data_IF_575707623830
#
_entry.id   IF_575707623830
#
_cell.length_a   1.000
_cell.length_b   1.000
_cell.length_c   1.000
_cell.angle_alpha   90.00
_cell.angle_beta   90.00
_cell.angle_gamma   90.00
#
_symmetry.space_group_name_H-M   'P 1'
#
loop_
_entity.id
_entity.type
_entity.pdbx_description
1 polymer ?
#
# COMPACT_ATOMS: atom_id res chain seq x y z
N UNK A 1 13.78 23.27 -44.62
CA UNK A 1 12.51 23.77 -44.34
C UNK A 1 12.05 22.82 -42.44
N UNK A 2 13.18 23.21 -41.64
CA UNK A 2 13.10 22.72 -40.09
C UNK A 2 11.75 23.17 -39.46
N UNK A 3 11.37 21.47 -39.13
CA UNK A 3 10.07 21.67 -38.08
C UNK A 3 10.41 22.86 -36.84
N UNK A 4 9.44 23.59 -36.99
CA UNK A 4 9.66 24.49 -35.47
C UNK A 4 8.89 23.37 -33.77
N UNK A 5 9.73 23.75 -33.10
CA UNK A 5 9.53 22.71 -32.16
C UNK A 5 8.00 23.07 -31.26
N UNK A 6 7.18 22.15 -30.89
CA UNK A 6 5.97 21.89 -30.62
C UNK A 6 5.67 22.91 -29.31
N UNK A 7 5.02 23.88 -29.62
CA UNK A 7 4.65 24.85 -28.65
C UNK A 7 4.28 24.46 -27.23
N UNK A 8 5.19 25.18 -25.89
CA UNK A 8 5.19 24.47 -24.65
C UNK A 8 3.70 23.99 -24.06
N UNK A 9 2.81 24.60 -24.58
CA UNK A 9 1.47 24.41 -23.96
C UNK A 9 0.60 23.04 -24.40
N UNK A 10 0.95 22.80 -26.02
CA UNK A 10 0.51 21.72 -26.06
C UNK A 10 1.27 20.65 -25.59
N UNK A 11 2.67 20.17 -25.38
CA UNK A 11 3.29 19.10 -24.20
C UNK A 11 3.06 19.01 -22.83
N UNK A 12 2.40 20.22 -22.77
CA UNK A 12 1.83 20.13 -20.91
C UNK A 12 0.44 19.52 -20.86
N UNK A 13 -0.77 20.38 -22.00
CA UNK A 13 -1.83 19.65 -21.98
C UNK A 13 -1.67 18.00 -22.27
N UNK A 14 -0.62 17.22 -22.68
CA UNK A 14 -0.46 15.93 -23.34
C UNK A 14 -0.23 14.79 -21.92
N UNK A 15 1.02 15.77 -21.38
CA UNK A 15 1.13 15.69 -19.92
C UNK A 15 0.31 15.99 -18.89
N UNK A 16 -0.65 16.70 -18.53
CA UNK A 16 -1.96 16.26 -17.91
C UNK A 16 -2.96 15.51 -18.35
N UNK A 17 -2.97 15.35 -19.44
CA UNK A 17 -4.26 14.02 -20.31
C UNK A 17 -3.38 12.74 -19.78
N UNK A 18 -2.40 12.35 -19.94
CA UNK A 18 -1.21 11.75 -19.75
C UNK A 18 -1.35 11.48 -18.20
N UNK A 19 -1.03 11.98 -17.37
CA UNK A 19 -0.98 12.03 -15.73
C UNK A 19 -2.57 11.77 -15.15
N UNK A 20 -3.35 12.14 -15.80
CA UNK A 20 -5.07 11.77 -15.08
C UNK A 20 -5.15 10.59 -15.91
N UNK A 21 -5.13 10.35 -16.83
CA UNK A 21 -4.95 8.33 -17.69
C UNK A 21 -4.39 7.31 -16.56
N UNK A 22 -2.93 7.76 -15.99
CA UNK A 22 -2.02 7.04 -15.29
C UNK A 22 -2.91 7.21 -14.22
N UNK A 23 -3.35 7.85 -13.58
CA UNK A 23 -3.92 8.19 -11.99
C UNK A 23 -5.05 7.50 -11.98
N UNK A 24 -5.91 7.75 -12.82
CA UNK A 24 -7.41 6.82 -13.31
C UNK A 24 -6.86 5.14 -12.83
N UNK A 25 -5.87 4.66 -13.58
CA UNK A 25 -5.68 3.42 -14.02
C UNK A 25 -5.27 3.11 -12.54
N UNK A 26 -4.39 3.69 -12.33
CA UNK A 26 -3.31 3.10 -11.09
C UNK A 26 -4.80 2.95 -9.72
N UNK A 27 -5.25 4.15 -9.53
CA UNK A 27 -6.33 4.21 -8.64
C UNK A 27 -7.07 2.43 -8.72
N UNK A 28 -7.93 2.78 -10.10
CA UNK A 28 -8.83 1.49 -10.43
C UNK A 28 -7.88 0.31 -9.74
N UNK A 29 -6.81 -0.02 -10.12
CA UNK A 29 -5.97 -1.18 -9.81
C UNK A 29 -5.99 -1.50 -8.57
N UNK A 30 -5.72 -0.37 -7.76
CA UNK A 30 -5.05 -0.26 -6.28
C UNK A 30 -6.98 -0.48 -5.44
N UNK A 31 -7.37 0.05 -6.16
CA UNK A 31 -8.99 -0.12 -5.45
C UNK A 31 -9.52 -1.38 -5.16
N UNK A 32 -9.33 -2.22 -6.24
CA UNK A 32 -9.33 -3.85 -6.36
C UNK A 32 -8.65 -4.47 -5.51
N UNK A 33 -7.62 -3.75 -5.19
CA UNK A 33 -6.43 -4.82 -4.87
C UNK A 33 -6.64 -4.25 -2.63
N UNK A 34 -7.46 -3.13 -2.68
CA UNK A 34 -8.09 -2.76 -1.21
C UNK A 34 -9.19 -3.62 -1.13
N UNK A 35 -9.72 -4.08 -1.96
CA UNK A 35 -11.28 -4.75 -1.79
C UNK A 35 -10.71 -6.26 -1.41
N UNK A 36 -9.98 -6.55 -2.40
CA UNK A 36 -9.10 -8.34 -2.13
C UNK A 36 -8.14 -7.97 -0.75
N UNK A 37 -7.89 -7.44 -0.39
CA UNK A 37 -6.88 -7.07 1.13
C UNK A 37 -8.03 -6.99 1.88
N UNK A 38 -9.11 -6.23 2.21
CA UNK A 38 -9.91 -6.17 3.19
C UNK A 38 -10.90 -7.34 3.19
N UNK A 39 -11.17 -8.44 1.85
CA UNK A 39 -11.47 -9.45 2.03
C UNK A 39 -10.93 -10.90 2.38
N UNK A 40 -9.53 -10.89 2.46
CA UNK A 40 -8.30 -11.64 2.74
C UNK A 40 -8.27 -11.52 4.87
N UNK A 41 -8.51 -9.97 5.00
CA UNK A 41 -7.85 -9.51 6.46
C UNK A 41 -9.03 -10.05 7.07
N UNK A 42 -10.39 -10.02 6.62
CA UNK A 42 -11.03 -10.38 7.43
C UNK A 42 -12.04 -11.60 6.96
N UNK A 43 -11.45 -12.30 6.42
CA UNK A 43 -12.25 -14.09 6.09
C UNK A 43 -11.90 -14.95 7.37
N UNK A 44 -12.68 -16.11 7.25
CA UNK A 44 -13.10 -16.78 7.82
C UNK A 44 -13.97 -16.22 9.37
N UNK A 45 -13.62 -16.22 10.68
CA UNK A 45 -14.51 -16.44 11.92
C UNK A 45 -15.35 -14.90 11.75
N UNK A 46 -14.30 -14.41 11.02
CA UNK A 46 -14.85 -12.50 11.05
C UNK A 46 -15.93 -12.13 9.63
N UNK A 47 -16.09 -13.03 9.30
CA UNK A 47 -17.15 -12.88 8.23
C UNK A 47 -18.72 -12.35 7.92
N UNK A 48 -18.93 -12.34 9.50
CA UNK A 48 -20.09 -11.27 9.62
C UNK A 48 -19.84 -9.89 9.33
N UNK A 49 -18.24 -9.36 9.81
CA UNK A 49 -17.69 -8.20 9.51
C UNK A 49 -17.41 -7.34 8.07
N UNK A 50 -17.42 -8.87 7.13
CA UNK A 50 -16.68 -8.39 5.57
C UNK A 50 -17.04 -6.79 5.73
N UNK A 51 -18.20 -6.62 5.82
CA UNK A 51 -18.93 -4.89 4.63
C UNK A 51 -18.37 -3.88 5.81
N UNK A 52 -17.63 -4.15 6.86
CA UNK A 52 -17.27 -3.19 7.67
C UNK A 52 -16.15 -3.07 7.53
N UNK A 53 -15.56 -3.88 7.42
CA UNK A 53 -14.08 -3.98 7.26
C UNK A 53 -13.31 -3.52 6.09
N UNK A 54 -14.39 -4.06 5.19
CA UNK A 54 -13.76 -3.70 3.59
C UNK A 54 -14.51 -2.04 3.87
N UNK A 55 -15.39 -1.50 4.00
CA UNK A 55 -15.65 0.04 4.04
C UNK A 55 -14.71 0.66 4.98
N UNK A 56 -13.61 -0.06 6.04
CA UNK A 56 -12.78 0.62 6.69
C UNK A 56 -11.75 0.23 5.95
N UNK A 57 -11.24 -0.35 5.02
CA UNK A 57 -9.76 -0.47 4.40
C UNK A 57 -10.31 0.34 3.02
N UNK A 58 -10.86 0.33 2.09
CA UNK A 58 -11.39 1.59 1.33
C UNK A 58 -11.13 2.93 1.62
N UNK A 59 -11.82 3.21 2.74
CA UNK A 59 -11.66 4.27 3.71
C UNK A 59 -10.09 5.04 3.77
N UNK A 60 -9.71 3.70 4.26
CA UNK A 60 -8.05 4.44 4.70
C UNK A 60 -7.33 4.10 3.40
N UNK A 61 -7.85 3.54 2.31
CA UNK A 61 -6.92 4.11 1.10
C UNK A 61 -7.06 5.08 0.73
N UNK A 62 -8.33 5.75 0.51
CA UNK A 62 -8.61 6.94 0.18
C UNK A 62 -7.67 8.21 0.91
N UNK A 63 -7.77 7.85 2.44
CA UNK A 63 -7.04 8.86 2.74
C UNK A 63 -5.32 8.72 2.90
N UNK A 64 -5.22 7.80 2.15
CA UNK A 64 -3.55 7.64 2.04
C UNK A 64 -3.58 8.16 0.79
N UNK A 65 -3.81 8.09 -0.34
CA UNK A 65 -4.05 8.26 -1.37
C UNK A 65 -4.28 10.04 -0.90
N UNK A 66 -5.25 10.55 -0.80
CA UNK A 66 -5.34 12.15 -0.35
C UNK A 66 -3.54 12.74 0.19
N UNK A 67 -3.21 11.81 1.70
CA UNK A 67 -2.04 12.28 1.65
C UNK A 67 -0.94 11.93 0.73
N UNK A 68 -0.64 10.55 0.42
CA UNK A 68 0.34 11.16 -0.94
C UNK A 68 0.20 12.08 -1.92
N UNK A 69 -1.25 12.50 -2.17
CA UNK A 69 -1.18 13.26 -3.14
C UNK A 69 -0.74 14.51 -2.95
N UNK A 70 -1.63 15.19 -1.09
CA UNK A 70 -0.82 16.22 -1.08
C UNK A 70 0.64 16.64 -0.74
N UNK A 71 1.23 15.07 -0.29
CA UNK A 71 2.43 15.39 0.45
C UNK A 71 3.61 14.50 -0.59
N UNK A 72 3.40 14.35 -1.80
CA UNK A 72 3.87 13.87 -2.18
C UNK A 72 5.40 14.78 -3.28
N UNK A 73 6.36 14.72 -2.60
CA UNK A 73 7.35 15.84 -3.39
C UNK A 73 7.85 15.42 -4.39
N UNK A 74 7.64 13.98 -5.00
CA UNK A 74 7.96 13.46 -6.59
C UNK A 74 7.17 13.37 -7.21
N UNK A 75 6.88 13.87 -8.50
CA UNK A 75 5.99 13.87 -9.76
C UNK A 75 5.53 12.59 -9.77
N UNK A 76 4.93 11.65 -9.62
CA UNK A 76 4.54 10.08 -9.62
C UNK A 76 4.73 9.37 -8.91
N UNK A 77 4.99 9.58 -7.47
CA UNK A 77 5.41 8.53 -6.26
C UNK A 77 4.09 7.69 -6.70
N UNK A 78 3.87 6.36 -6.98
CA UNK A 78 2.60 5.74 -6.51
C UNK A 78 3.10 4.84 -5.36
N UNK A 79 2.22 5.20 -4.03
CA UNK A 79 2.63 3.79 -3.05
C UNK A 79 1.96 2.59 -3.73
N UNK A 80 2.96 1.82 -3.46
CA UNK A 80 2.49 0.39 -3.91
C UNK A 80 2.03 -0.52 -3.02
N UNK A 81 1.22 -0.92 -2.42
CA UNK A 81 0.33 -1.69 -1.50
C UNK A 81 0.71 -3.09 -1.38
N UNK A 82 1.63 -3.47 -0.09
CA UNK A 82 2.91 -4.34 -0.13
C UNK A 82 1.64 -5.65 0.38
N UNK A 83 1.88 -6.73 -0.35
CA UNK A 83 0.54 -8.14 0.11
C UNK A 83 1.57 -8.65 1.33
N UNK A 84 2.57 -9.17 1.82
CA UNK A 84 3.16 -9.45 2.83
C UNK A 84 2.82 -9.01 3.98
N UNK A 85 2.29 -7.71 4.52
CA UNK A 85 2.08 -7.40 5.82
C UNK A 85 0.29 -7.63 6.15
N UNK A 86 0.16 -7.89 4.72
CA UNK A 86 -1.74 -7.94 4.94
C UNK A 86 -2.13 -9.56 5.53
N UNK A 87 -0.67 -10.80 4.58
CA UNK A 87 -1.17 -11.90 4.61
C UNK A 87 -0.63 -12.15 6.37
N UNK A 88 -0.27 -11.14 6.97
CA UNK A 88 0.80 -11.53 8.33
C UNK A 88 -0.74 -10.86 8.99
N UNK A 89 -0.58 -9.78 8.95
CA UNK A 89 -2.23 -9.10 9.97
C UNK A 89 -3.26 -9.77 9.94
N UNK A 90 -3.67 -10.56 8.63
CA UNK A 90 -5.07 -11.82 8.82
C UNK A 90 -4.88 -12.83 9.31
N UNK A 91 -3.11 -13.39 9.49
CA UNK A 91 -3.55 -14.55 10.14
C UNK A 91 -3.22 -14.25 11.57
N UNK A 92 -2.63 -12.99 12.13
CA UNK A 92 -2.54 -12.77 13.80
C UNK A 92 -4.18 -12.19 14.03
N UNK A 93 -4.74 -11.87 12.96
CA UNK A 93 -6.41 -11.42 13.23
C UNK A 93 -7.22 -12.39 13.61
N UNK A 94 -6.94 -13.53 12.94
CA UNK A 94 -7.73 -15.35 12.94
C UNK A 94 -7.31 -15.70 13.93
N UNK A 95 -5.89 -15.44 14.39
CA UNK A 95 -5.25 -16.50 15.60
C UNK A 95 -5.95 -15.68 16.78
N UNK A 96 -6.21 -14.13 16.79
CA UNK A 96 -6.53 -13.53 17.97
C UNK A 96 -8.29 -13.41 18.22
N UNK A 97 -8.96 -14.08 16.55
CA UNK A 97 -10.34 -14.34 17.32
C UNK A 97 -10.84 -15.91 17.85
N UNK A 98 -9.94 -16.79 17.78
CA UNK A 98 -9.61 -17.62 17.68
C UNK A 98 -9.46 -18.16 19.76
N UNK A 99 -8.87 -17.29 19.92
CA UNK A 99 -7.95 -16.68 21.35
C UNK A 99 -8.56 -15.96 22.44
N UNK A 100 -9.35 -14.76 21.87
CA UNK A 100 -10.57 -14.22 22.82
C UNK A 100 -11.45 -14.70 23.54
N UNK A 101 -12.68 -15.92 22.64
CA UNK A 101 -13.62 -16.79 23.49
C UNK A 101 -13.17 -17.08 24.07
N UNK A 102 -11.83 -17.60 24.38
CA UNK A 102 -10.90 -18.74 25.63
C UNK A 102 -10.69 -17.85 26.68
N UNK A 103 -10.40 -16.60 26.42
CA UNK A 103 -9.55 -15.71 27.31
C UNK A 103 -10.57 -14.97 28.42
N UNK A 104 -11.70 -13.97 26.94
CA UNK A 104 -12.51 -13.44 27.71
C UNK A 104 -13.90 -13.52 27.09
N UNK A 105 -14.71 -14.27 27.58
CA UNK A 105 -16.19 -14.89 26.95
C UNK A 105 -16.87 -13.78 27.07
N UNK A 106 -17.35 -13.32 25.83
CA UNK A 106 -18.32 -12.24 25.34
C UNK A 106 -18.10 -10.76 25.35
N UNK A 107 -16.92 -10.81 25.36
CA UNK A 107 -16.24 -9.60 24.53
C UNK A 107 -15.88 -9.33 22.88
N UNK A 108 -16.21 -8.30 22.56
CA UNK A 108 -16.50 -8.22 21.36
C UNK A 108 -15.05 -8.61 20.35
N UNK A 109 -15.26 -9.44 19.66
CA UNK A 109 -13.31 -10.02 18.90
C UNK A 109 -13.54 -9.15 17.61
N UNK A 110 -14.59 -8.55 17.57
CA UNK A 110 -14.27 -7.45 16.12
C UNK A 110 -13.46 -6.25 16.33
N UNK A 111 -14.21 -5.67 18.07
CA UNK A 111 -13.38 -4.46 18.19
C UNK A 111 -12.10 -4.54 18.43
N UNK A 112 -12.01 -5.74 18.97
CA UNK A 112 -10.20 -6.23 19.59
C UNK A 112 -9.68 -6.20 18.37
N UNK A 113 -9.79 -6.97 17.36
CA UNK A 113 -8.74 -7.25 16.04
C UNK A 113 -9.29 -5.48 15.54
N UNK A 114 -10.24 -4.76 15.35
CA UNK A 114 -9.93 -3.08 14.74
C UNK A 114 -8.77 -2.80 15.65
N UNK A 115 -8.67 -3.03 17.18
CA UNK A 115 -7.41 -2.51 18.19
C UNK A 115 -6.59 -2.57 17.34
N UNK A 116 -6.57 -4.02 17.17
CA UNK A 116 -5.27 -4.27 17.08
C UNK A 116 -4.24 -3.89 15.52
N UNK A 117 -5.54 -3.80 14.82
CA UNK A 117 -4.97 -3.38 13.28
C UNK A 117 -4.64 -1.33 13.59
N UNK A 118 -5.34 -1.03 14.20
CA UNK A 118 -5.52 0.29 14.33
C UNK A 118 -4.28 0.54 15.09
N UNK A 119 -3.40 -0.15 15.54
CA UNK A 119 -2.44 0.14 17.01
C UNK A 119 -1.21 -0.28 16.11
N UNK A 120 -1.35 -1.37 15.00
CA UNK A 120 -0.06 -1.52 14.37
C UNK A 120 0.31 -0.95 13.47
N UNK A 121 -0.55 -0.33 12.44
CA UNK A 121 -0.63 0.76 11.91
C UNK A 121 -0.30 2.20 12.23
N UNK A 122 -0.90 2.46 13.55
CA UNK A 122 0.01 3.64 13.92
C UNK A 122 1.10 3.29 14.32
N UNK A 123 1.63 2.61 14.77
CA UNK A 123 3.13 2.60 15.32
C UNK A 123 3.82 2.38 13.88
N UNK A 124 3.69 1.18 12.51
CA UNK A 124 4.05 1.44 11.44
C UNK A 124 4.81 2.71 11.04
N UNK A 125 3.06 3.93 10.99
CA UNK A 125 3.34 5.00 10.40
C UNK A 125 4.16 5.92 11.02
N UNK A 126 3.94 6.03 12.76
CA UNK A 126 4.57 6.87 13.28
C UNK A 126 6.57 6.13 12.99
N UNK A 127 6.60 5.21 12.96
CA UNK A 127 8.10 4.84 12.76
C UNK A 127 8.56 5.05 11.23
N UNK A 128 7.45 4.88 10.40
CA UNK A 128 7.49 5.99 8.35
C UNK A 128 7.70 7.01 9.08
N UNK A 129 7.21 8.01 9.28
CA UNK A 129 7.45 8.94 9.92
C UNK A 129 8.47 9.61 10.69
N UNK A 130 9.01 9.29 11.76
CA UNK A 130 10.11 9.34 12.01
C UNK A 130 11.27 8.60 11.03
N UNK A 131 11.46 7.98 10.42
CA UNK A 131 12.24 7.38 9.36
C UNK A 131 12.35 8.81 8.35
N UNK A 132 11.42 9.04 8.00
CA UNK A 132 11.24 10.28 6.90
C UNK A 132 11.98 11.60 7.15
N UNK A 133 11.14 12.08 8.26
CA UNK A 133 11.87 13.34 8.92
C UNK A 133 13.59 13.08 8.85
N UNK A 134 14.22 11.65 9.32
CA UNK A 134 15.08 11.69 9.76
C UNK A 134 15.97 11.59 8.31
N UNK A 135 15.32 11.39 7.13
CA UNK A 135 16.09 11.12 5.64
C UNK A 135 16.98 10.09 5.43
N UNK A 136 16.70 9.35 6.59
CA UNK A 136 17.13 7.67 6.04
C UNK A 136 17.33 7.33 4.33
N UNK A 137 16.23 7.88 3.59
CA UNK A 137 16.21 7.59 2.23
C UNK A 137 17.55 7.95 1.42
N UNK A 138 18.21 8.35 2.32
CA UNK A 138 19.33 8.82 1.81
C UNK A 138 20.91 8.26 2.07
N UNK A 139 19.91 7.28 2.86
CA UNK A 139 21.37 5.80 3.32
C UNK A 139 21.26 4.71 1.49
N UNK A 140 19.84 5.03 1.29
CA UNK A 140 19.97 3.84 -0.10
C UNK A 140 21.05 4.68 -1.48
N UNK A 141 21.62 5.71 -1.00
CA UNK A 141 22.69 6.07 -1.93
C UNK A 141 23.94 5.51 -1.41
N UNK A 142 23.98 4.80 -0.45
CA UNK A 142 25.64 3.90 -0.21
C UNK A 142 25.17 2.21 -0.39
N UNK A 143 23.97 2.14 -0.52
CA UNK A 143 23.38 0.67 -1.18
C UNK A 143 24.68 1.01 -2.42
N UNK A 144 25.64 0.27 -2.72
CA UNK A 144 26.23 0.14 -4.22
C UNK A 144 25.20 -0.92 -5.13
N UNK A 145 24.78 -0.42 -5.99
CA UNK A 145 23.68 -1.22 -7.31
C UNK A 145 24.45 -3.07 -6.83
N UNK A 146 23.55 -3.73 -6.39
CA UNK A 146 24.22 -5.27 -6.16
C UNK A 146 24.06 -5.91 -7.39
N UNK A 147 24.85 -5.94 -8.22
CA UNK A 147 25.22 -6.73 -9.03
C UNK A 147 24.09 -7.76 -9.10
N UNK A 148 23.13 -7.76 -9.66
CA UNK A 148 22.25 -9.00 -10.12
C UNK A 148 21.95 -9.88 -10.90
N UNK A 149 23.35 -9.37 -11.62
CA UNK A 149 23.67 -9.94 -13.40
C UNK A 149 24.69 -10.98 -13.34
N UNK A 150 24.98 -11.53 -12.37
CA UNK A 150 26.27 -12.71 -12.15
C UNK A 150 25.44 -14.03 -12.33
N UNK A 151 24.84 -14.30 -11.63
CA UNK A 151 24.43 -15.87 -11.52
C UNK A 151 23.13 -16.04 -12.45
N UNK A 152 23.15 -15.44 -13.86
CA UNK A 152 22.18 -16.08 -14.71
C UNK A 152 22.57 -16.67 -15.78
N UNK A 153 23.95 -16.54 -15.84
CA UNK A 153 24.77 -17.05 -17.03
C UNK A 153 24.78 -18.51 -17.26
N UNK A 154 24.85 -19.04 -16.25
CA UNK A 154 24.93 -20.89 -16.21
C UNK A 154 23.91 -21.47 -16.20
N UNK A 155 22.85 -20.86 -16.04
CA UNK A 155 21.41 -21.93 -16.25
C UNK A 155 20.95 -22.26 -17.56
N UNK A 156 21.83 -22.05 -18.86
CA UNK A 156 21.03 -22.19 -19.81
C UNK A 156 22.15 -22.95 -20.73
N UNK A 157 22.09 -24.58 -20.50
CA UNK A 157 22.87 -25.61 -21.48
C UNK A 157 21.93 -25.46 -22.91
N UNK A 158 22.84 -25.11 -24.22
CA UNK A 158 22.79 -25.43 -25.65
C UNK A 158 21.65 -26.72 -25.86
#
# INVERSE_FOLDING_TARGET
MSPSPPSAEAAREHRLLASIAAGLTVGTLTTLTLISFGALLFSGPLAAALGQGVGMTLLGGVLIGFVLALGGSFPGTVGRPHELPVIVLALMATGLARQIPRVAPGSDVLASVTVLIMLSTALFGCIALLLGQFRAGNLFRYLPFPCWEASWREAVPC
#
